data_IF_737386725340
#
_entry.id   IF_737386725340
#
_cell.length_a   1.000
_cell.length_b   1.000
_cell.length_c   1.000
_cell.angle_alpha   90.00
_cell.angle_beta   90.00
_cell.angle_gamma   90.00
#
_symmetry.space_group_name_H-M   'P 1'
#
loop_
_entity.id
_entity.type
_entity.pdbx_description
1 polymer ?
#
# COMPACT_ATOMS: atom_id res chain seq x y z
N UNK A 1 -20.73 -4.77 -4.20
CA UNK A 1 -21.82 -4.51 -5.46
C UNK A 1 -21.10 -4.13 -6.67
N UNK A 2 -19.85 -3.79 -6.61
CA UNK A 2 -19.24 -3.68 -7.89
C UNK A 2 -18.91 -5.00 -8.88
N UNK A 3 -18.08 -5.82 -7.71
CA UNK A 3 -17.60 -7.45 -8.02
C UNK A 3 -18.84 -8.01 -9.14
N UNK A 4 -20.29 -8.53 -8.80
CA UNK A 4 -20.67 -9.28 -9.52
C UNK A 4 -20.90 -8.96 -11.08
N UNK A 5 -20.83 -7.47 -11.15
CA UNK A 5 -21.17 -7.02 -12.47
C UNK A 5 -20.25 -7.14 -13.41
N UNK A 6 -18.84 -6.73 -13.18
CA UNK A 6 -17.65 -7.29 -13.47
C UNK A 6 -17.32 -8.19 -14.03
N UNK A 7 -17.86 -9.19 -13.08
CA UNK A 7 -17.56 -10.65 -13.45
C UNK A 7 -18.42 -10.90 -14.83
N UNK A 8 -19.62 -10.46 -15.22
CA UNK A 8 -20.65 -10.28 -16.24
C UNK A 8 -20.06 -9.56 -17.18
N UNK A 9 -18.65 -8.98 -17.10
CA UNK A 9 -18.95 -7.11 -18.33
C UNK A 9 -19.76 -6.50 -18.34
N UNK A 10 -20.76 -6.39 -17.51
CA UNK A 10 -21.61 -5.39 -17.60
C UNK A 10 -20.82 -3.49 -16.84
N UNK A 11 -21.15 -2.73 -18.04
CA UNK A 11 -20.74 -1.61 -16.98
C UNK A 11 -21.74 -1.21 -16.25
N UNK A 12 -20.96 -0.51 -15.57
CA UNK A 12 -21.38 0.54 -14.43
C UNK A 12 -21.80 2.02 -14.46
N UNK A 13 -22.51 2.67 -14.59
CA UNK A 13 -23.13 4.24 -14.65
C UNK A 13 -23.12 4.42 -13.26
N UNK A 14 -22.55 5.36 -12.91
CA UNK A 14 -22.14 6.38 -11.37
C UNK A 14 -22.72 7.66 -11.64
N UNK A 15 -23.85 8.07 -10.95
CA UNK A 15 -23.96 9.11 -11.25
C UNK A 15 -24.70 9.98 -9.71
N UNK A 16 -24.42 11.07 -9.80
CA UNK A 16 -25.12 12.32 -8.30
C UNK A 16 -26.27 11.87 -8.22
N UNK A 17 -26.79 12.15 -7.73
CA UNK A 17 -28.23 11.97 -6.81
C UNK A 17 -28.52 13.25 -6.90
N UNK A 18 -28.14 14.24 -6.59
CA UNK A 18 -28.75 15.53 -6.62
C UNK A 18 -28.05 16.69 -8.13
N UNK A 19 -27.44 15.72 -8.83
CA UNK A 19 -27.86 15.73 -10.28
C UNK A 19 -27.69 15.09 -11.46
N UNK A 20 -29.09 14.16 -10.89
CA UNK A 20 -29.19 13.00 -12.00
C UNK A 20 -29.00 13.69 -13.61
N UNK A 21 -28.43 14.73 -14.22
CA UNK A 21 -28.60 15.03 -15.48
C UNK A 21 -27.21 15.04 -16.16
N UNK A 22 -26.28 15.18 -14.79
CA UNK A 22 -24.47 15.31 -15.39
C UNK A 22 -24.15 13.95 -15.73
N UNK A 23 -23.42 13.50 -16.55
CA UNK A 23 -22.93 12.67 -17.46
C UNK A 23 -22.38 11.80 -16.77
N UNK A 24 -22.21 12.20 -15.19
CA UNK A 24 -21.64 10.77 -14.50
C UNK A 24 -20.06 9.92 -14.38
N UNK A 25 -19.78 8.63 -14.17
CA UNK A 25 -18.98 8.09 -14.45
C UNK A 25 -19.31 6.70 -15.20
N UNK A 26 -18.62 6.20 -15.90
CA UNK A 26 -18.54 4.76 -16.70
C UNK A 26 -17.56 4.10 -15.83
N UNK A 27 -18.07 2.80 -15.28
CA UNK A 27 -16.94 1.72 -15.03
C UNK A 27 -16.79 0.66 -16.04
N UNK A 28 -16.15 0.17 -17.00
CA UNK A 28 -15.82 -0.90 -17.71
C UNK A 28 -14.95 -1.59 -18.07
N UNK A 29 -14.94 -3.35 -17.79
CA UNK A 29 -13.75 -3.86 -18.11
C UNK A 29 -12.65 -3.35 -19.11
N UNK A 30 -12.91 -2.52 -20.44
CA UNK A 30 -11.96 -2.33 -21.55
C UNK A 30 -12.63 -0.66 -21.50
N UNK A 31 -11.29 0.05 -22.08
CA UNK A 31 -11.03 1.55 -22.32
C UNK A 31 -10.68 1.61 -23.67
N UNK A 32 -11.18 1.92 -24.63
CA UNK A 32 -10.38 1.88 -26.09
C UNK A 32 -9.34 3.33 -26.60
N UNK A 33 -9.41 4.31 -25.28
CA UNK A 33 -8.38 5.19 -25.43
C UNK A 33 -7.75 5.61 -24.23
N UNK A 34 -6.49 5.06 -24.24
CA UNK A 34 -5.73 5.02 -22.60
C UNK A 34 -4.60 6.12 -23.41
N UNK A 35 -4.92 7.38 -23.33
CA UNK A 35 -4.16 8.52 -23.73
C UNK A 35 -2.73 9.00 -22.15
N UNK A 36 -3.57 8.18 -20.86
CA UNK A 36 -2.92 8.65 -19.49
C UNK A 36 -2.49 7.56 -18.99
N UNK A 37 -1.56 7.18 -18.46
CA UNK A 37 -1.27 5.36 -18.12
C UNK A 37 -1.93 5.77 -16.31
N UNK A 38 -1.46 6.75 -15.61
CA UNK A 38 -2.29 7.02 -14.50
C UNK A 38 -3.61 7.56 -14.36
N UNK A 39 -4.72 7.24 -13.96
CA UNK A 39 -6.24 6.97 -14.01
C UNK A 39 -6.37 7.84 -12.43
N UNK A 40 -5.79 7.61 -11.19
CA UNK A 40 -6.13 8.17 -10.27
C UNK A 40 -4.83 8.21 -9.01
N UNK A 41 -5.44 9.07 -8.12
CA UNK A 41 -4.56 8.94 -6.71
C UNK A 41 -5.87 8.71 -5.61
N UNK A 42 -5.39 7.76 -4.80
CA UNK A 42 -6.18 7.10 -4.12
C UNK A 42 -5.15 7.20 -2.24
N UNK A 43 -5.56 7.24 -1.17
CA UNK A 43 -4.85 7.33 0.36
C UNK A 43 -5.87 6.98 1.16
N UNK A 44 -5.06 6.23 2.13
CA UNK A 44 -5.20 5.81 2.89
C UNK A 44 -4.49 6.08 4.50
N UNK A 45 -5.44 7.03 5.47
CA UNK A 45 -5.06 7.73 6.51
C UNK A 45 -4.97 6.63 7.55
N UNK A 46 -3.95 7.29 8.57
CA UNK A 46 -3.84 6.53 10.01
C UNK A 46 -3.44 5.01 9.50
N UNK A 47 -2.21 5.08 9.20
CA UNK A 47 -1.17 4.02 8.46
C UNK A 47 -0.52 3.69 9.64
N UNK A 48 -0.11 2.71 10.48
CA UNK A 48 0.95 2.51 10.69
C UNK A 48 2.06 1.63 10.44
N UNK A 49 3.51 1.55 10.33
CA UNK A 49 3.79 0.58 9.54
C UNK A 49 4.90 -0.28 10.70
N UNK A 50 4.86 -2.14 10.57
CA UNK A 50 5.36 -2.21 11.64
C UNK A 50 6.20 -3.04 10.69
N UNK A 51 7.96 -2.94 11.87
CA UNK A 51 8.76 -3.84 11.17
C UNK A 51 9.12 -4.90 11.78
N UNK A 52 9.67 -5.67 11.14
CA UNK A 52 10.03 -7.92 11.78
C UNK A 52 11.50 -7.07 11.32
N UNK A 53 12.32 -7.55 12.10
CA UNK A 53 13.72 -6.85 11.52
C UNK A 53 14.53 -8.09 12.53
N UNK A 54 15.26 -9.25 11.67
CA UNK A 54 15.86 -10.07 12.62
C UNK A 54 16.75 -11.01 11.45
N UNK A 55 18.27 -11.26 11.72
CA UNK A 55 19.19 -12.07 10.92
C UNK A 55 18.90 -13.51 10.53
N UNK A 56 17.83 -14.14 11.40
CA UNK A 56 17.20 -15.27 11.09
C UNK A 56 16.28 -15.33 10.27
N UNK A 57 16.08 -14.41 9.90
CA UNK A 57 15.05 -14.05 8.36
C UNK A 57 15.96 -14.60 7.01
N UNK A 58 17.00 -14.57 6.90
CA UNK A 58 17.18 -14.45 5.97
C UNK A 58 17.49 -15.96 5.36
N UNK A 59 17.07 -16.82 3.90
CA UNK A 59 16.85 -18.06 3.57
C UNK A 59 15.94 -18.73 4.91
N UNK A 60 15.65 -18.23 5.54
CA UNK A 60 14.84 -19.45 6.86
C UNK A 60 13.31 -19.12 5.90
N UNK A 61 12.47 -20.39 5.81
CA UNK A 61 11.73 -20.77 5.48
C UNK A 61 10.32 -20.85 6.12
N UNK A 62 9.28 -19.91 6.19
CA UNK A 62 8.25 -20.05 6.55
C UNK A 62 7.75 -18.86 7.79
N UNK A 63 8.95 -17.77 8.01
CA UNK A 63 8.73 -16.60 8.83
C UNK A 63 7.52 -15.84 8.19
N UNK A 64 7.54 -15.61 7.05
CA UNK A 64 6.27 -14.90 6.27
C UNK A 64 4.81 -15.59 6.97
N UNK A 65 4.77 -17.10 6.54
CA UNK A 65 3.76 -17.48 7.43
C UNK A 65 3.10 -17.15 8.32
N UNK A 66 4.09 -16.99 9.46
CA UNK A 66 4.12 -16.67 11.43
C UNK A 66 3.60 -15.54 11.17
N UNK A 67 4.40 -14.52 10.39
CA UNK A 67 3.90 -13.21 10.60
C UNK A 67 2.41 -13.15 10.42
N UNK A 68 2.20 -13.46 8.89
CA UNK A 68 0.58 -13.33 8.24
C UNK A 68 -0.51 -14.13 8.69
N UNK A 69 0.11 -15.50 9.60
CA UNK A 69 -0.99 -16.46 10.47
C UNK A 69 -1.29 -15.78 11.81
N UNK A 70 -0.33 -15.26 12.39
CA UNK A 70 -0.22 -14.40 13.78
C UNK A 70 -1.09 -13.42 13.59
N UNK A 71 -1.27 -12.41 12.65
CA UNK A 71 -1.76 -11.23 12.80
C UNK A 71 -3.60 -11.96 12.16
N UNK A 72 -3.77 -13.01 10.89
CA UNK A 72 -5.39 -12.94 10.61
C UNK A 72 -5.79 -13.90 11.85
N UNK A 73 -5.24 -14.26 12.63
CA UNK A 73 -5.76 -15.41 14.12
C UNK A 73 -6.03 -14.58 15.09
N UNK A 74 -5.73 -12.79 14.61
CA UNK A 74 -6.13 -11.94 15.55
C UNK A 74 -6.57 -10.80 14.90
N UNK A 75 -7.42 -10.89 13.29
CA UNK A 75 -8.41 -10.28 13.02
C UNK A 75 -7.71 -8.95 12.74
N UNK A 76 -6.42 -8.91 12.37
CA UNK A 76 -5.55 -7.82 11.87
C UNK A 76 -5.47 -7.89 10.11
N UNK A 77 -5.83 -6.70 9.98
CA UNK A 77 -5.66 -6.68 8.32
C UNK A 77 -4.32 -5.89 7.86
N UNK A 78 -4.02 -6.91 6.88
CA UNK A 78 -2.73 -6.26 6.78
C UNK A 78 -3.12 -5.72 4.79
N UNK A 79 -2.77 -4.57 4.55
CA UNK A 79 -3.27 -3.55 3.92
C UNK A 79 -1.54 -3.01 3.08
N UNK A 80 -0.58 -3.31 3.53
CA UNK A 80 0.58 -2.76 2.19
C UNK A 80 1.85 -4.09 3.30
N UNK A 81 2.72 -4.46 2.43
CA UNK A 81 3.50 -5.55 2.57
C UNK A 81 4.98 -5.05 1.98
N UNK A 82 6.09 -4.44 2.17
CA UNK A 82 7.24 -4.05 1.55
C UNK A 82 8.46 -5.21 2.28
N UNK A 83 9.15 -5.64 1.55
CA UNK A 83 10.30 -6.56 2.15
C UNK A 83 11.20 -6.20 0.65
N UNK A 84 12.74 -6.04 1.46
CA UNK A 84 13.66 -6.02 0.95
C UNK A 84 14.20 -7.45 0.27
N UNK A 85 15.37 -7.14 -0.94
CA UNK A 85 15.50 -8.30 -1.07
C UNK A 85 16.38 -8.66 -0.37
N UNK A 86 17.23 -8.27 0.64
CA UNK A 86 18.03 -8.65 1.73
C UNK A 86 17.14 -10.07 2.68
N UNK A 87 15.67 -9.62 2.74
CA UNK A 87 15.20 -10.83 3.56
C UNK A 87 15.50 -10.86 5.04
N UNK A 88 15.75 -9.82 5.79
CA UNK A 88 16.33 -9.10 6.77
C UNK A 88 15.20 -8.11 7.76
N UNK A 89 14.19 -7.86 6.86
CA UNK A 89 13.30 -7.25 7.01
C UNK A 89 12.17 -7.23 6.18
N UNK A 90 11.07 -7.35 7.29
CA UNK A 90 9.45 -6.96 6.49
C UNK A 90 8.84 -5.88 6.88
N UNK A 91 8.31 -4.84 6.67
CA UNK A 91 7.55 -3.82 7.10
C UNK A 91 5.89 -4.14 6.21
N UNK A 92 5.20 -4.06 7.12
CA UNK A 92 4.14 -3.83 7.14
C UNK A 92 3.52 -3.20 7.71
N UNK A 93 2.02 -2.95 6.59
CA UNK A 93 0.79 -1.55 6.63
C UNK A 93 -0.28 -2.22 7.35
N UNK A 94 -0.57 -1.51 8.56
CA UNK A 94 -1.61 -1.31 9.07
C UNK A 94 -2.51 -0.27 9.90
N UNK A 95 -3.97 -0.13 10.16
CA UNK A 95 -4.48 0.93 10.25
C UNK A 95 -4.08 0.98 12.25
N UNK A 96 -4.12 2.33 12.22
CA UNK A 96 -3.71 2.75 13.54
C UNK A 96 -4.22 2.17 14.76
N UNK A 97 -5.54 1.77 15.16
CA UNK A 97 -5.85 0.84 15.51
C UNK A 97 -6.02 -0.61 16.23
N UNK A 98 -5.10 -0.80 15.19
CA UNK A 98 -5.01 -2.07 15.16
C UNK A 98 -3.26 -2.55 15.71
N UNK A 99 -2.45 -1.29 15.53
CA UNK A 99 -0.96 -1.04 15.54
C UNK A 99 -0.42 -1.69 16.78
N UNK A 100 -0.90 -1.69 18.35
CA UNK A 100 -0.81 -1.72 19.67
C UNK A 100 -0.60 -3.41 19.59
N UNK A 101 -2.12 -4.00 19.03
CA UNK A 101 -2.22 -5.11 19.25
C UNK A 101 -1.59 -6.03 17.97
N UNK A 102 -1.43 -5.56 16.95
CA UNK A 102 -0.36 -6.34 16.03
C UNK A 102 0.92 -6.15 16.54
N UNK A 103 1.85 -5.26 17.37
CA UNK A 103 3.07 -5.46 18.22
C UNK A 103 2.98 -6.25 18.79
N UNK A 104 2.04 -5.81 19.96
CA UNK A 104 1.97 -7.28 20.66
C UNK A 104 1.82 -8.90 20.26
N UNK A 105 1.04 -9.27 19.60
CA UNK A 105 1.14 -10.27 18.98
C UNK A 105 2.29 -11.15 18.01
N UNK A 106 2.76 -9.98 17.54
CA UNK A 106 4.04 -10.15 16.61
C UNK A 106 5.28 -10.73 17.57
N UNK A 107 5.33 -9.74 18.83
CA UNK A 107 6.41 -10.04 19.50
C UNK A 107 6.19 -11.24 20.73
N UNK A 108 4.99 -11.70 20.57
CA UNK A 108 4.93 -13.10 21.58
C UNK A 108 4.65 -14.27 20.35
N UNK A 109 4.89 -14.21 18.91
CA UNK A 109 4.97 -15.33 18.25
C UNK A 109 6.41 -15.26 18.16
N UNK A 110 7.38 -14.62 18.21
CA UNK A 110 8.34 -14.54 17.95
C UNK A 110 9.38 -14.40 19.33
N UNK A 111 8.53 -14.02 20.22
CA UNK A 111 9.50 -14.80 21.42
C UNK A 111 10.57 -15.25 21.87
N UNK A 112 10.44 -16.50 21.76
CA UNK A 112 11.89 -17.25 20.99
C UNK A 112 12.90 -16.56 20.52
N UNK A 113 12.69 -16.06 19.33
CA UNK A 113 13.43 -15.58 18.31
C UNK A 113 14.65 -14.16 19.09
N UNK A 114 13.54 -13.30 19.55
CA UNK A 114 13.78 -12.39 20.12
C UNK A 114 14.49 -12.22 21.57
N UNK A 115 14.19 -13.52 22.41
CA UNK A 115 15.20 -13.95 23.65
C UNK A 115 16.36 -14.13 23.26
N UNK A 116 16.52 -15.15 22.03
CA UNK A 116 18.12 -15.51 21.65
C UNK A 116 18.79 -14.60 20.87
N UNK A 117 18.20 -13.11 20.63
CA UNK A 117 19.24 -11.95 20.14
C UNK A 117 18.98 -12.42 18.54
N UNK A 118 17.91 -13.41 17.95
CA UNK A 118 18.05 -13.87 16.56
C UNK A 118 16.88 -12.69 15.99
N UNK A 119 16.15 -12.20 16.33
CA UNK A 119 15.33 -10.70 16.03
C UNK A 119 15.16 -9.91 16.80
N UNK A 120 14.59 -8.83 16.49
CA UNK A 120 14.51 -7.78 17.26
C UNK A 120 12.93 -7.58 17.43
N UNK A 121 13.23 -6.65 18.67
CA UNK A 121 11.50 -6.62 18.84
C UNK A 121 10.80 -5.98 17.92
N UNK A 122 9.50 -6.30 17.64
CA UNK A 122 8.70 -5.46 16.46
C UNK A 122 9.13 -3.97 16.75
N UNK A 123 9.13 -2.94 15.49
CA UNK A 123 8.88 -1.32 15.75
C UNK A 123 7.98 -1.25 15.17
N UNK A 124 7.38 0.05 16.03
CA UNK A 124 5.91 0.57 14.74
C UNK A 124 6.16 2.05 14.60
N UNK A 125 5.93 2.23 13.54
CA UNK A 125 6.07 3.85 13.54
C UNK A 125 4.43 4.51 12.72
N UNK A 126 3.73 5.12 13.44
CA UNK A 126 2.58 5.94 13.60
C UNK A 126 2.79 7.24 12.93
N UNK A 127 0.97 7.51 12.68
CA UNK A 127 1.09 9.00 12.15
C UNK A 127 2.10 9.55 10.68
N UNK A 128 2.00 8.04 9.99
CA UNK A 128 1.64 7.49 8.58
C UNK A 128 0.64 7.79 7.67
N UNK A 129 0.44 8.05 6.17
CA UNK A 129 -0.25 7.31 5.43
C UNK A 129 0.16 7.14 4.02
N UNK A 130 -0.40 6.09 3.14
CA UNK A 130 -0.43 5.06 2.41
C UNK A 130 -1.21 5.65 1.41
N UNK A 131 -0.44 6.64 0.41
CA UNK A 131 -0.86 7.05 -1.09
C UNK A 131 -0.81 5.50 -2.49
N UNK A 132 -1.51 5.52 -3.06
CA UNK A 132 -1.63 4.39 -3.96
C UNK A 132 -2.15 5.17 -4.98
N UNK A 133 -1.10 5.41 -5.95
CA UNK A 133 -0.94 5.26 -8.16
C UNK A 133 -1.89 4.72 -8.47
N UNK A 134 -2.93 4.74 -8.79
CA UNK A 134 -3.73 3.90 -10.00
C UNK A 134 -3.52 4.23 -11.44
N UNK A 135 -3.07 3.00 -12.35
CA UNK A 135 -3.23 3.58 -13.58
C UNK A 135 -2.96 1.81 -14.23
N UNK A 136 -3.07 1.89 -15.65
CA UNK A 136 -3.11 1.22 -16.54
C UNK A 136 -1.34 1.33 -16.79
N UNK A 137 -1.66 -0.25 -17.74
CA UNK A 137 -0.05 -0.52 -17.91
C UNK A 137 0.97 0.01 -17.64
N UNK A 138 1.29 0.73 -16.19
CA UNK A 138 2.36 1.47 -15.36
C UNK A 138 3.77 0.87 -15.97
N UNK A 139 3.34 -0.55 -15.76
CA UNK A 139 4.63 -1.72 -16.04
C UNK A 139 5.68 -1.38 -17.03
N UNK A 140 4.43 -1.16 -18.59
CA UNK A 140 4.93 -1.12 -19.55
C UNK A 140 5.29 0.49 -20.14
N UNK A 141 5.35 1.36 -18.95
CA UNK A 141 5.35 2.21 -19.42
C UNK A 141 6.81 3.03 -18.55
N UNK A 142 7.75 2.86 -19.41
CA UNK A 142 9.40 3.22 -18.89
C UNK A 142 8.85 4.78 -18.22
N UNK A 143 9.90 5.07 -17.10
CA UNK A 143 10.01 6.65 -16.66
C UNK A 143 8.44 6.78 -15.80
N UNK A 144 7.59 6.17 -15.11
CA UNK A 144 6.65 6.57 -14.63
C UNK A 144 6.89 6.48 -13.12
N UNK A 145 7.61 5.42 -12.44
CA UNK A 145 7.93 5.34 -11.10
C UNK A 145 9.04 6.57 -11.24
N UNK A 146 9.81 6.84 -11.76
CA UNK A 146 10.73 7.92 -12.14
C UNK A 146 10.42 9.56 -11.60
N UNK A 147 9.31 9.57 -12.65
CA UNK A 147 8.88 10.77 -12.63
C UNK A 147 7.83 11.05 -11.25
N UNK A 148 6.71 9.81 -10.66
CA UNK A 148 6.59 10.13 -9.31
C UNK A 148 7.02 10.49 -8.10
N UNK A 149 8.45 9.45 -8.10
CA UNK A 149 9.59 9.80 -7.25
C UNK A 149 10.35 10.95 -7.14
N UNK A 150 10.63 11.49 -8.57
CA UNK A 150 11.06 12.49 -8.65
C UNK A 150 10.44 13.99 -7.87
N UNK A 151 9.21 14.05 -8.55
CA UNK A 151 8.03 15.09 -8.42
C UNK A 151 7.63 15.03 -6.68
N UNK A 152 7.42 14.09 -5.74
CA UNK A 152 7.71 13.57 -4.74
C UNK A 152 9.26 14.43 -3.65
N UNK A 153 10.19 13.83 -4.37
CA UNK A 153 11.73 14.66 -3.90
C UNK A 153 11.85 15.72 -4.03
N UNK A 154 11.17 16.85 -5.31
CA UNK A 154 11.78 18.21 -5.29
C UNK A 154 11.04 18.80 -4.54
N UNK A 155 9.23 17.97 -4.17
CA UNK A 155 8.49 18.78 -3.33
C UNK A 155 9.18 17.98 -1.73
N UNK A 156 10.15 18.16 -1.42
CA UNK A 156 10.56 17.77 -0.78
C UNK A 156 9.90 16.81 0.58
N UNK A 157 8.83 15.99 0.16
CA UNK A 157 8.38 14.56 0.59
C UNK A 157 8.94 13.27 0.39
N UNK A 158 9.58 13.12 1.67
CA UNK A 158 10.21 11.54 1.76
C UNK A 158 9.16 10.30 1.74
N UNK A 159 9.31 9.25 1.29
CA UNK A 159 8.79 8.41 0.96
C UNK A 159 9.38 7.17 1.63
N UNK A 160 9.11 7.10 3.12
CA UNK A 160 9.07 5.49 3.50
C UNK A 160 9.22 4.10 3.49
N UNK A 161 7.88 3.51 2.49
CA UNK A 161 8.13 2.25 2.01
C UNK A 161 7.36 2.48 0.52
N UNK A 162 7.50 1.58 -0.26
CA UNK A 162 7.47 1.50 -1.69
C UNK A 162 7.15 0.02 -1.39
N UNK A 163 5.71 -0.30 -2.13
CA UNK A 163 5.12 -1.37 -2.58
C UNK A 163 4.35 -1.42 -4.04
N UNK A 164 5.03 -2.23 -5.13
CA UNK A 164 4.58 -2.23 -5.95
C UNK A 164 4.17 -3.84 -6.69
N UNK A 165 3.22 -4.08 -6.61
CA UNK A 165 2.66 -5.70 -7.09
C UNK A 165 3.28 -5.40 -8.97
N UNK A 166 2.85 -7.24 -9.04
CA UNK A 166 3.77 -7.59 -10.45
C UNK A 166 2.44 -7.46 -11.41
N UNK A 167 0.99 -6.97 -10.66
CA UNK A 167 -0.20 -6.21 -11.68
C UNK A 167 0.54 -4.47 -12.12
N UNK A 168 -0.32 -4.43 -13.19
CA UNK A 168 0.38 -3.16 -13.92
C UNK A 168 -0.62 -1.94 -13.07
N UNK A 169 -1.36 -2.14 -12.45
CA UNK A 169 -2.54 -1.16 -11.73
C UNK A 169 -1.81 -0.75 -11.26
N UNK A 170 -1.23 -0.45 -9.53
CA UNK A 170 -0.81 0.54 -9.03
C UNK A 170 0.51 0.24 -8.66
N UNK A 171 0.85 1.56 -7.61
CA UNK A 171 2.39 1.63 -6.94
C UNK A 171 1.79 2.57 -5.81
N UNK A 172 2.11 1.83 -4.86
CA UNK A 172 1.68 2.11 -3.61
C UNK A 172 2.95 2.64 -2.45
N UNK A 173 3.15 3.36 -1.56
CA UNK A 173 4.04 4.08 -1.04
C UNK A 173 3.25 5.07 -0.22
N UNK A 174 4.30 5.01 0.98
CA UNK A 174 4.08 5.51 2.33
C UNK A 174 4.96 6.82 2.79
N UNK A 175 3.93 7.68 3.00
CA UNK A 175 4.82 8.89 3.64
C UNK A 175 4.34 9.60 4.71
N UNK A 176 4.68 11.02 5.61
CA UNK A 176 4.17 11.48 7.14
C UNK A 176 3.04 11.48 6.62
N UNK A 177 2.12 11.04 7.50
CA UNK A 177 0.67 12.03 7.40
C UNK A 177 0.75 13.35 6.93
N UNK A 178 1.21 13.91 7.68
CA UNK A 178 1.37 15.54 7.57
C UNK A 178 1.27 15.74 6.35
N UNK A 179 2.33 15.09 5.28
CA UNK A 179 2.79 15.24 4.25
C UNK A 179 1.18 14.70 3.32
N UNK A 180 0.56 13.93 3.51
CA UNK A 180 -0.26 13.40 2.90
C UNK A 180 -0.70 14.59 1.81
N UNK A 181 -1.34 15.31 2.32
CA UNK A 181 -2.04 16.36 1.36
C UNK A 181 -1.24 17.45 0.13
N UNK A 182 -0.16 17.36 0.76
CA UNK A 182 1.19 18.15 -0.34
C UNK A 182 1.38 16.89 -1.31
N UNK A 183 1.10 15.68 -1.10
CA UNK A 183 1.62 14.46 -1.74
C UNK A 183 0.68 14.28 -2.96
N UNK A 184 -0.41 14.48 -2.00
CA UNK A 184 -1.88 13.91 -3.85
C UNK A 184 -1.73 15.51 -4.39
N UNK A 185 -1.70 16.87 -3.77
CA UNK A 185 -1.68 17.89 -4.77
C UNK A 185 -0.55 17.89 -5.70
N UNK A 186 0.63 17.33 -5.51
CA UNK A 186 2.05 17.89 -6.05
C UNK A 186 1.64 16.56 -7.52
N UNK A 187 1.63 15.19 -7.26
CA UNK A 187 0.95 13.83 -8.03
C UNK A 187 0.22 14.64 -8.88
N UNK A 188 -1.25 15.23 -8.35
CA UNK A 188 -2.13 15.40 -9.17
C UNK A 188 -1.64 16.61 -10.69
N UNK A 189 -1.24 17.68 -10.14
CA UNK A 189 -0.67 18.72 -11.38
C UNK A 189 0.11 17.84 -11.67
N UNK A 190 0.68 16.87 -11.67
CA UNK A 190 1.87 16.68 -12.53
C UNK A 190 2.30 15.09 -13.17
N UNK A 191 0.47 14.92 -13.04
CA UNK A 191 0.58 13.19 -13.63
C UNK A 191 -0.68 13.47 -14.54
#
# INVERSE_FOLDING_TARGET
TIYPVCVKNIPIKVKNTFNPDGQGTIIKAHIENNQKPIKGLSSIKGTTLITVTGLSMVGVVGVNRRIFSSLANNGISVFLVSQAASENNTSIGVKDEDADNAVKVLNEEFRLEIEDGRMFPMHAESGLATVAVVGENMRRTPGISGKLFEVLGRSGISVIAIAQGASEMNISFVVKGSDLRKALNVLHDSL
#
